data_IF_524791855872
#
_entry.id   IF_524791855872
#
_cell.length_a   1.000
_cell.length_b   1.000
_cell.length_c   1.000
_cell.angle_alpha   90.00
_cell.angle_beta   90.00
_cell.angle_gamma   90.00
#
_symmetry.space_group_name_H-M   'P 1'
#
loop_
_entity.id
_entity.type
_entity.pdbx_description
1 polymer ?
#
# COMPACT_ATOMS: atom_id res chain seq x y z
N UNK A 1 10.24 -6.78 -1.91
CA UNK A 1 9.73 -7.41 -3.15
C UNK A 1 10.00 -7.86 -4.10
N UNK A 2 9.70 -8.97 -4.97
CA UNK A 2 10.34 -9.46 -5.87
C UNK A 2 9.83 -8.70 -7.43
N UNK A 3 10.18 -8.90 -7.99
CA UNK A 3 10.45 -8.99 -9.77
C UNK A 3 8.79 -8.79 -9.65
N UNK A 4 8.09 -10.35 -9.39
CA UNK A 4 6.55 -10.46 -10.19
C UNK A 4 5.99 -9.79 -9.09
N UNK A 5 5.95 -9.35 -8.08
CA UNK A 5 5.33 -8.58 -6.96
C UNK A 5 5.44 -6.87 -7.50
N UNK A 6 6.57 -6.62 -7.87
CA UNK A 6 6.25 -5.55 -8.85
C UNK A 6 5.88 -5.34 -10.25
N UNK A 7 5.96 -6.05 -11.01
CA UNK A 7 5.22 -6.08 -11.84
C UNK A 7 3.54 -6.26 -12.19
N UNK A 8 3.51 -7.27 -10.99
CA UNK A 8 1.88 -7.06 -10.41
C UNK A 8 1.10 -5.79 -9.74
N UNK A 9 1.77 -5.00 -9.31
CA UNK A 9 1.98 -3.99 -8.80
C UNK A 9 1.01 -2.83 -9.85
N UNK A 10 2.51 -2.87 -11.21
CA UNK A 10 2.25 -1.98 -12.43
C UNK A 10 1.05 -2.46 -13.22
N UNK A 11 0.67 -3.32 -13.19
CA UNK A 11 -0.46 -3.84 -13.88
C UNK A 11 -1.92 -3.88 -12.99
N UNK A 12 -1.87 -3.80 -12.03
CA UNK A 12 -3.32 -2.92 -11.03
C UNK A 12 -3.01 -2.04 -10.84
N UNK A 13 -2.08 -1.21 -10.42
CA UNK A 13 -1.97 0.32 -10.81
C UNK A 13 -2.82 1.10 -12.18
N UNK A 14 -2.20 0.25 -13.14
CA UNK A 14 -2.54 0.67 -15.15
C UNK A 14 -4.14 0.29 -14.71
N UNK A 15 -4.51 -0.62 -14.59
CA UNK A 15 -5.81 -0.98 -14.59
C UNK A 15 -7.23 -0.32 -13.55
N UNK A 16 -6.45 0.63 -12.77
CA UNK A 16 -7.27 1.49 -11.66
C UNK A 16 -6.98 2.42 -12.16
N UNK A 17 -5.97 3.03 -13.16
CA UNK A 17 -5.81 4.19 -13.58
C UNK A 17 -6.50 3.96 -15.32
N UNK A 18 -7.20 3.08 -15.74
CA UNK A 18 -7.93 3.06 -16.51
C UNK A 18 -9.53 3.23 -16.32
N UNK A 19 -9.59 2.57 -14.67
CA UNK A 19 -10.86 2.13 -14.39
C UNK A 19 -11.50 3.76 -13.42
N UNK A 20 -10.72 4.24 -13.02
CA UNK A 20 -10.94 5.58 -12.44
C UNK A 20 -10.39 6.69 -12.70
N UNK A 21 -11.26 7.92 -12.70
CA UNK A 21 -9.90 9.42 -12.85
C UNK A 21 -10.22 9.98 -11.58
N UNK A 22 -10.38 9.07 -10.50
CA UNK A 22 -10.53 10.33 -8.56
C UNK A 22 -9.07 9.39 -8.10
N UNK A 23 -8.42 9.90 -7.98
CA UNK A 23 -6.82 9.72 -6.95
C UNK A 23 -7.51 8.45 -5.98
N UNK A 24 -8.34 9.29 -5.15
CA UNK A 24 -8.83 8.71 -4.18
C UNK A 24 -9.09 7.28 -3.93
N UNK A 25 -10.69 7.00 -5.69
CA UNK A 25 -10.74 5.55 -5.89
C UNK A 25 -9.60 4.98 -6.70
N UNK A 26 -8.84 5.53 -7.27
CA UNK A 26 -7.49 4.63 -7.53
C UNK A 26 -6.82 3.85 -6.57
N UNK A 27 -6.40 5.15 -5.25
CA UNK A 27 -5.86 4.29 -3.91
C UNK A 27 -6.37 3.33 -3.73
N UNK A 28 -8.32 3.49 -3.08
CA UNK A 28 -9.07 2.17 -2.49
C UNK A 28 -8.76 0.99 -2.93
N UNK A 29 -8.56 1.17 -4.57
CA UNK A 29 -8.53 -0.11 -5.17
C UNK A 29 -7.68 -0.72 -5.38
N UNK A 30 -6.68 0.38 -5.92
CA UNK A 30 -4.91 -0.93 -5.88
C UNK A 30 -4.90 -1.39 -4.17
N UNK A 31 -5.20 0.01 -3.02
CA UNK A 31 -5.25 -0.86 -1.52
C UNK A 31 -6.03 -2.40 -1.52
N UNK A 32 -7.25 -2.42 -2.00
CA UNK A 32 -7.96 -3.56 -1.97
C UNK A 32 -7.60 -4.75 -2.58
N UNK A 33 -7.01 -4.65 -4.03
CA UNK A 33 -6.26 -5.88 -4.56
C UNK A 33 -4.89 -6.26 -3.71
N UNK A 34 -4.44 -5.05 -3.72
CA UNK A 34 -3.23 -5.92 -2.52
C UNK A 34 -3.26 -6.41 -1.39
N UNK A 35 -4.39 -5.72 -0.23
CA UNK A 35 -4.77 -6.58 0.52
C UNK A 35 -5.52 -8.01 0.48
N UNK A 36 -6.30 -8.00 -1.01
CA UNK A 36 -6.50 -9.33 -0.96
C UNK A 36 -5.50 -10.32 -1.26
N UNK A 37 -4.60 -10.08 -2.21
CA UNK A 37 -3.50 -10.91 -2.69
C UNK A 37 -2.25 -10.98 -1.76
N UNK A 38 -2.22 -10.25 -1.18
CA UNK A 38 -0.91 -10.44 -0.14
C UNK A 38 -1.03 -10.28 1.28
N UNK A 39 -2.51 -10.07 1.45
CA UNK A 39 -2.63 -10.07 3.12
C UNK A 39 -3.03 -8.52 3.31
N UNK A 40 -3.71 -8.10 4.35
CA UNK A 40 -3.57 -7.06 5.16
C UNK A 40 -2.95 -6.55 6.20
N UNK A 41 -2.08 -5.41 6.40
CA UNK A 41 -2.88 -4.09 6.01
C UNK A 41 -2.20 -3.27 5.20
N UNK A 42 -2.57 -3.03 4.10
CA UNK A 42 -1.59 -2.29 2.98
C UNK A 42 -1.47 -0.91 3.30
N UNK A 43 -0.93 -0.30 2.66
CA UNK A 43 -0.81 1.47 2.80
C UNK A 43 -0.52 1.76 1.55
N UNK A 44 -1.81 2.74 0.30
CA UNK A 44 -1.38 3.44 -0.88
C UNK A 44 -1.93 4.61 -0.84
N UNK A 45 -1.17 5.54 -1.48
CA UNK A 45 -1.22 6.89 -2.14
C UNK A 45 -0.66 7.09 -3.29
N UNK A 46 -1.78 8.08 -3.91
CA UNK A 46 -2.16 8.38 -5.03
C UNK A 46 -1.62 10.17 -5.54
N UNK A 47 -1.29 10.29 -6.17
CA UNK A 47 -1.58 12.08 -6.41
C UNK A 47 0.10 12.20 -6.56
N UNK A 48 0.28 14.03 -7.16
CA UNK A 48 1.40 14.86 -7.06
C UNK A 48 2.11 15.21 -6.24
N UNK A 49 1.27 15.58 -5.37
CA UNK A 49 1.41 16.72 -4.05
C UNK A 49 1.36 15.73 -2.74
N UNK A 50 2.16 15.37 -1.94
CA UNK A 50 1.65 14.63 -0.59
C UNK A 50 2.83 14.51 -0.24
N UNK A 51 2.75 15.08 1.39
CA UNK A 51 3.24 15.08 3.03
C UNK A 51 3.13 13.80 3.26
N UNK A 52 4.21 12.64 3.29
CA UNK A 52 3.54 11.87 3.92
C UNK A 52 4.95 11.07 5.58
N UNK A 53 4.14 11.46 6.65
CA UNK A 53 4.73 10.90 7.74
C UNK A 53 4.68 9.47 8.27
N UNK A 54 5.46 8.14 7.93
CA UNK A 54 4.96 7.04 8.74
C UNK A 54 6.06 6.68 9.73
N UNK A 55 4.63 6.35 10.94
CA UNK A 55 5.05 5.40 11.84
C UNK A 55 5.31 4.12 12.14
N UNK A 56 6.53 3.16 12.03
CA UNK A 56 6.40 2.02 12.48
C UNK A 56 5.95 1.48 13.92
N UNK A 57 5.25 0.57 14.47
CA UNK A 57 4.75 0.21 15.75
C UNK A 57 5.80 -0.70 15.61
N UNK A 58 7.01 0.14 16.45
CA UNK A 58 8.63 -0.82 16.97
C UNK A 58 7.30 -1.40 18.46
N UNK A 59 6.83 -2.85 18.28
CA UNK A 59 6.90 -3.33 20.24
C UNK A 59 8.10 -3.11 20.98
N UNK A 60 7.57 -2.84 22.05
CA UNK A 60 8.79 -2.15 23.18
C UNK A 60 8.72 -3.63 23.87
N UNK A 61 9.96 -4.35 23.25
CA UNK A 61 10.36 -5.77 23.92
C UNK A 61 10.72 -5.29 25.32
N UNK A 62 9.85 -5.73 26.49
CA UNK A 62 9.83 -5.07 27.58
C UNK A 62 10.26 -6.47 27.85
N UNK A 63 11.92 -6.46 28.71
CA UNK A 63 12.93 -6.87 29.23
C UNK A 63 12.95 -6.68 29.97
N UNK A 64 11.81 -6.96 31.05
CA UNK A 64 12.13 -7.32 32.52
C UNK A 64 13.06 -7.81 33.02
N UNK A 65 14.24 -7.19 33.45
CA UNK A 65 14.95 -7.28 34.22
C UNK A 65 14.63 -7.58 35.51
N UNK A 66 14.71 -8.86 36.11
CA UNK A 66 14.57 -9.56 37.05
C UNK A 66 15.59 -8.53 38.43
#
# INVERSE_FOLDING_TARGET
MSEEMQQESVDIASAALEKYNIEKDIAAQIKKEFDRRHGPTWHVVVGKNFGSYVTHGTSPSLRRRH
#
